data_IF_225789501505
#
_entry.id   IF_225789501505
#
_cell.length_a   1.000
_cell.length_b   1.000
_cell.length_c   1.000
_cell.angle_alpha   90.00
_cell.angle_beta   90.00
_cell.angle_gamma   90.00
#
_symmetry.space_group_name_H-M   'P 1'
#
loop_
_entity.id
_entity.type
_entity.pdbx_description
1 polymer ?
#
# COMPACT_ATOMS: atom_id res chain seq x y z
N UNK A 1 -18.08 -4.66 13.88
CA UNK A 1 -17.06 -6.06 14.12
C UNK A 1 -17.80 -6.50 14.90
N UNK A 2 -18.97 -6.04 15.66
CA UNK A 2 -19.95 -6.81 16.10
C UNK A 2 -20.61 -7.77 15.69
N UNK A 3 -20.79 -7.86 14.31
CA UNK A 3 -21.02 -8.89 13.78
C UNK A 3 -20.28 -9.76 12.79
N UNK A 4 -18.86 -9.36 12.81
CA UNK A 4 -17.87 -10.43 12.37
C UNK A 4 -17.96 -11.91 13.14
N UNK A 5 -17.68 -12.76 12.44
CA UNK A 5 -18.04 -14.20 12.85
C UNK A 5 -16.80 -14.69 13.26
N UNK A 6 -16.80 -15.08 14.77
CA UNK A 6 -15.87 -15.40 15.23
C UNK A 6 -14.41 -16.50 14.97
N UNK A 7 -14.66 -16.32 13.83
CA UNK A 7 -13.78 -17.57 12.82
C UNK A 7 -12.01 -16.55 13.02
N UNK A 8 -11.13 -17.37 13.62
CA UNK A 8 -10.07 -16.86 13.55
C UNK A 8 -9.30 -16.75 12.25
N UNK A 9 -8.82 -16.07 12.13
CA UNK A 9 -7.92 -15.27 10.39
C UNK A 9 -6.84 -15.95 10.23
N UNK A 10 -6.82 -16.54 8.81
CA UNK A 10 -5.89 -16.91 8.69
C UNK A 10 -4.41 -15.74 8.69
N UNK A 11 -3.45 -16.49 9.03
CA UNK A 11 -1.89 -15.95 9.14
C UNK A 11 -0.87 -16.29 8.25
N UNK A 12 -0.51 -14.83 8.25
CA UNK A 12 0.86 -14.92 6.88
C UNK A 12 1.87 -15.91 7.68
N UNK A 13 1.72 -15.89 8.57
CA UNK A 13 3.01 -16.83 9.73
C UNK A 13 2.79 -18.20 9.32
N UNK A 14 2.04 -19.07 9.03
CA UNK A 14 0.93 -20.10 9.04
C UNK A 14 1.83 -20.85 7.92
N UNK A 15 3.38 -21.79 7.80
CA UNK A 15 4.01 -21.81 6.38
C UNK A 15 2.65 -23.08 6.00
N UNK A 16 1.94 -23.49 6.06
CA UNK A 16 0.81 -24.73 5.57
C UNK A 16 0.04 -23.92 4.38
N UNK A 17 -0.13 -22.74 5.37
CA UNK A 17 -1.39 -21.87 5.20
C UNK A 17 -1.15 -21.09 3.52
N UNK A 18 -2.12 -20.84 2.55
CA UNK A 18 -2.42 -20.50 1.53
C UNK A 18 -1.72 -18.90 1.48
N UNK A 19 -2.42 -18.21 2.87
CA UNK A 19 -1.72 -16.48 2.96
C UNK A 19 -0.11 -16.93 3.46
N UNK A 20 0.84 -17.39 3.81
CA UNK A 20 2.56 -17.78 3.45
C UNK A 20 2.70 -17.42 2.33
N UNK A 21 1.85 -18.63 0.97
CA UNK A 21 2.77 -18.75 -0.07
C UNK A 21 2.24 -17.55 -0.72
N UNK A 22 0.81 -17.02 -0.41
CA UNK A 22 0.64 -15.79 -1.02
C UNK A 22 1.49 -14.32 -0.86
N UNK A 23 1.41 -14.38 0.30
CA UNK A 23 2.90 -13.12 0.51
C UNK A 23 4.15 -13.36 0.61
N UNK A 24 4.71 -14.25 0.60
CA UNK A 24 6.27 -14.83 0.00
C UNK A 24 6.16 -14.72 -1.80
N UNK A 25 5.56 -15.22 -2.37
CA UNK A 25 5.31 -15.74 -3.60
C UNK A 25 4.87 -14.97 -4.39
N UNK A 26 3.36 -14.88 -4.34
CA UNK A 26 2.47 -14.17 -5.06
C UNK A 26 2.44 -12.10 -5.65
N UNK A 27 2.54 -11.72 -4.19
CA UNK A 27 2.87 -10.56 -3.91
C UNK A 27 3.82 -9.67 -4.20
N UNK A 28 4.75 -10.65 -4.25
CA UNK A 28 6.18 -9.55 -4.95
C UNK A 28 5.91 -9.74 -6.28
N UNK A 29 5.24 -10.82 -7.44
CA UNK A 29 4.85 -10.63 -8.51
C UNK A 29 3.92 -9.94 -8.97
N UNK A 30 3.06 -9.22 -8.05
CA UNK A 30 2.45 -8.32 -8.19
C UNK A 30 2.97 -6.87 -8.45
N UNK A 31 4.13 -6.51 -7.52
CA UNK A 31 4.22 -5.43 -6.96
C UNK A 31 5.54 -5.21 -8.58
N UNK A 32 6.14 -6.63 -8.77
CA UNK A 32 7.33 -6.31 -10.34
C UNK A 32 5.75 -6.04 -11.02
N UNK A 33 4.95 -6.60 -11.52
CA UNK A 33 3.80 -6.08 -12.65
C UNK A 33 3.81 -4.21 -12.36
N UNK A 34 3.44 -4.22 -10.98
CA UNK A 34 2.90 -2.90 -10.87
C UNK A 34 4.48 -1.65 -11.63
N UNK A 35 5.65 -2.12 -11.01
CA UNK A 35 7.04 -1.44 -11.20
C UNK A 35 7.16 -1.79 -12.99
N UNK A 36 6.69 -2.52 -13.39
CA UNK A 36 6.86 -2.48 -14.46
C UNK A 36 5.97 -1.79 -15.49
N UNK A 37 4.65 -2.19 -14.77
CA UNK A 37 3.86 -0.92 -16.21
C UNK A 37 4.05 0.40 -15.77
N UNK A 38 4.50 0.92 -14.64
CA UNK A 38 4.87 2.69 -14.36
C UNK A 38 6.01 3.04 -14.96
N UNK A 39 7.06 1.73 -14.98
CA UNK A 39 8.00 2.29 -15.81
C UNK A 39 7.96 2.87 -17.02
N UNK A 40 7.30 1.70 -17.57
CA UNK A 40 7.30 1.96 -19.29
C UNK A 40 6.12 2.51 -19.60
N UNK A 41 5.02 3.65 -18.58
CA UNK A 41 4.47 4.36 -18.80
C UNK A 41 5.11 5.96 -18.45
N UNK A 42 6.03 5.91 -17.39
CA UNK A 42 6.81 7.25 -16.87
C UNK A 42 7.89 7.28 -18.11
N UNK A 43 8.42 6.46 -18.85
CA UNK A 43 9.46 6.57 -19.71
C UNK A 43 9.04 7.30 -20.92
N UNK A 44 7.49 7.48 -21.19
CA UNK A 44 7.00 7.78 -22.19
C UNK A 44 6.88 9.22 -21.84
N UNK A 45 6.77 10.01 -20.59
CA UNK A 45 6.25 11.24 -20.16
C UNK A 45 7.00 12.87 -20.77
N UNK A 46 6.30 13.40 -20.93
CA UNK A 46 6.98 14.47 -21.66
C UNK A 46 7.08 15.78 -20.59
N UNK A 47 6.07 15.90 -19.53
CA UNK A 47 5.69 16.53 -18.33
C UNK A 47 6.74 16.00 -17.40
N UNK A 48 8.04 16.98 -16.96
CA UNK A 48 8.87 16.95 -16.42
C UNK A 48 8.30 16.74 -14.93
N UNK A 49 7.30 17.49 -14.39
CA UNK A 49 6.96 17.10 -13.05
C UNK A 49 5.84 16.38 -12.73
N UNK A 50 5.38 15.58 -13.57
CA UNK A 50 4.53 14.32 -13.67
C UNK A 50 5.45 13.06 -13.80
N UNK A 51 6.75 13.04 -14.59
CA UNK A 51 7.55 12.42 -14.41
C UNK A 51 8.31 11.99 -13.19
N UNK A 52 8.37 13.18 -12.87
CA UNK A 52 9.38 13.10 -11.39
C UNK A 52 8.69 12.80 -10.36
N UNK A 53 7.10 12.40 -10.66
CA UNK A 53 6.49 11.85 -9.60
C UNK A 53 5.71 10.43 -9.31
N UNK A 54 5.89 9.77 -11.20
CA UNK A 54 5.75 8.77 -11.39
C UNK A 54 6.97 8.05 -10.75
N UNK A 55 8.61 8.36 -10.79
CA UNK A 55 9.63 7.99 -10.37
C UNK A 55 9.49 7.68 -8.63
N UNK A 56 9.14 9.09 -8.20
CA UNK A 56 9.10 8.82 -6.67
C UNK A 56 7.44 7.41 -6.57
N UNK A 57 6.91 7.14 -7.20
CA UNK A 57 6.09 6.67 -6.76
C UNK A 57 6.92 5.36 -7.10
N UNK A 58 7.30 4.81 -8.33
CA UNK A 58 7.46 3.41 -8.19
C UNK A 58 8.81 3.41 -7.07
N UNK A 59 9.45 4.16 -6.80
CA UNK A 59 10.72 3.97 -5.98
C UNK A 59 9.53 3.54 -3.72
N UNK A 60 8.56 4.04 -4.12
CA UNK A 60 7.88 3.66 -2.91
C UNK A 60 7.11 2.26 -3.14
N UNK A 61 6.97 1.59 -3.96
CA UNK A 61 6.71 0.33 -4.58
C UNK A 61 7.94 -0.61 -4.77
N UNK A 62 8.66 -0.02 -4.81
CA UNK A 62 10.37 -0.74 -4.58
C UNK A 62 10.44 -1.06 -3.05
N UNK A 63 10.33 0.05 -2.26
CA UNK A 63 10.55 -0.20 -0.70
C UNK A 63 9.73 -0.82 -0.20
N UNK A 64 8.22 -1.40 -0.52
CA UNK A 64 7.21 -1.78 -0.07
C UNK A 64 7.64 -2.97 -0.79
N UNK A 65 8.10 -3.76 -1.53
CA UNK A 65 8.67 -4.84 -2.09
C UNK A 65 9.27 -5.58 -1.07
N UNK A 66 10.59 -4.24 -0.79
CA UNK A 66 11.90 -4.91 -0.31
C UNK A 66 11.38 -5.16 1.61
N UNK A 67 10.13 -4.44 2.00
CA UNK A 67 9.51 -4.29 3.23
C UNK A 67 8.87 -5.50 3.35
N UNK A 68 8.21 -6.27 2.16
CA UNK A 68 7.34 -7.23 2.13
C UNK A 68 8.67 -8.65 2.11
N UNK A 69 9.43 -8.69 1.25
CA UNK A 69 10.47 -9.61 1.17
C UNK A 69 11.41 -9.74 2.96
N UNK A 70 11.36 -9.02 3.20
CA UNK A 70 12.30 -8.71 4.85
C UNK A 70 11.40 -9.07 5.50
N UNK A 71 10.63 -9.36 5.60
CA UNK A 71 9.32 -9.54 6.89
C UNK A 71 9.53 -8.46 7.70
N UNK A 72 9.58 -7.12 7.02
CA UNK A 72 9.38 -6.07 8.14
C UNK A 72 8.16 -5.85 8.66
N UNK A 73 8.36 -5.13 9.93
CA UNK A 73 7.15 -5.05 10.42
C UNK A 73 7.01 -3.85 9.81
N UNK A 74 5.11 -3.98 9.81
CA UNK A 74 4.09 -3.00 9.71
C UNK A 74 4.44 -1.41 10.39
N UNK A 75 4.74 -0.51 9.76
CA UNK A 75 4.86 0.68 10.64
C UNK A 75 3.65 1.59 9.57
N UNK A 76 3.06 2.45 10.87
CA UNK A 76 2.35 3.23 10.38
C UNK A 76 3.02 4.32 10.02
N UNK A 77 2.45 4.54 8.54
CA UNK A 77 2.95 5.34 7.87
C UNK A 77 1.80 6.76 7.96
N UNK A 78 2.30 7.71 8.91
CA UNK A 78 1.57 8.39 9.31
C UNK A 78 1.62 9.74 8.28
N UNK A 79 2.71 10.17 7.24
CA UNK A 79 2.60 10.23 6.41
C UNK A 79 3.50 9.83 5.41
N UNK A 80 2.24 9.46 4.56
CA UNK A 80 2.99 8.85 2.39
C UNK A 80 2.67 10.12 2.12
N UNK A 81 4.35 10.35 1.11
CA UNK A 81 4.79 11.98 0.49
C UNK A 81 3.66 12.38 -0.34
N UNK A 82 2.83 11.77 -0.46
CA UNK A 82 1.84 12.24 -1.79
C UNK A 82 0.71 13.32 -0.41
N UNK A 83 0.81 13.64 0.61
CA UNK A 83 0.35 14.62 1.45
C UNK A 83 0.80 15.86 0.86
N UNK A 84 1.74 15.73 -0.02
CA UNK A 84 2.26 16.87 -0.95
C UNK A 84 1.75 17.65 -1.76
N UNK A 85 0.86 16.64 -2.55
CA UNK A 85 0.48 16.55 -3.83
C UNK A 85 -0.90 17.01 -4.64
N UNK A 86 -2.10 16.29 -3.18
CA UNK A 86 -3.45 17.46 -3.57
C UNK A 86 -3.61 18.96 -3.55
N UNK A 87 -2.97 19.46 -4.98
CA UNK A 87 -3.94 21.21 -4.94
C UNK A 87 -5.34 20.10 -5.29
N UNK A 88 -6.20 21.20 -4.40
CA UNK A 88 -7.66 21.00 -4.28
C UNK A 88 -8.14 21.42 -5.40
N UNK A 89 -8.23 20.49 -7.00
CA UNK A 89 -8.93 21.33 -7.94
C UNK A 89 -10.31 21.08 -7.94
N UNK A 90 -10.89 22.18 -7.76
CA UNK A 90 -12.38 22.58 -7.62
C UNK A 90 -13.55 22.34 -7.91
N UNK A 91 -13.19 21.18 -9.28
CA UNK A 91 -13.68 20.77 -9.78
C UNK A 91 -14.39 19.29 -10.49
N UNK A 92 -14.74 18.30 -9.66
CA UNK A 92 -14.66 17.13 -9.96
C UNK A 92 -16.38 16.55 -8.92
N UNK A 93 -17.36 16.29 -9.92
CA UNK A 93 -18.75 15.77 -9.06
C UNK A 93 -18.39 14.30 -8.36
N UNK A 94 -18.47 14.66 -7.06
CA UNK A 94 -18.64 13.29 -5.92
C UNK A 94 -19.18 12.29 -7.27
N UNK A 95 -18.17 11.41 -7.34
CA UNK A 95 -18.42 9.94 -7.33
C UNK A 95 -17.16 9.13 -6.40
N UNK A 96 -17.52 8.60 -5.79
CA UNK A 96 -16.75 7.88 -4.68
C UNK A 96 -15.78 8.26 -3.50
N UNK A 97 -17.12 8.25 -2.86
CA UNK A 97 -17.37 7.62 -0.86
C UNK A 97 -15.90 7.03 -0.91
N UNK A 98 -14.60 8.10 0.06
CA UNK A 98 -13.35 7.45 0.60
C UNK A 98 -12.44 6.58 0.13
N UNK A 99 -12.65 6.30 -1.03
CA UNK A 99 -11.84 5.23 -1.56
C UNK A 99 -10.05 5.18 -1.45
N UNK A 100 -9.74 5.99 -0.57
CA UNK A 100 -8.37 5.58 -0.35
C UNK A 100 -7.91 6.54 1.01
N UNK A 101 -8.37 6.86 1.53
CA UNK A 101 -8.11 7.43 2.82
C UNK A 101 -8.73 6.80 4.57
N UNK A 102 -9.15 5.60 4.32
CA UNK A 102 -9.46 5.33 5.92
C UNK A 102 -7.27 4.71 6.74
N UNK A 103 -6.87 5.78 6.05
CA UNK A 103 -5.68 5.67 6.75
C UNK A 103 -5.64 5.47 8.77
N UNK A 104 -6.74 6.46 8.99
CA UNK A 104 -7.16 6.52 10.76
C UNK A 104 -7.38 5.08 10.93
N UNK A 105 -8.33 3.95 10.11
CA UNK A 105 -8.69 2.36 10.53
C UNK A 105 -7.70 1.74 10.78
N UNK A 106 -6.63 1.88 9.34
CA UNK A 106 -5.01 0.90 9.47
C UNK A 106 -4.54 1.36 10.65
N UNK A 107 -4.68 2.51 10.63
CA UNK A 107 -3.77 2.96 12.08
C UNK A 107 -4.07 2.44 13.39
N UNK A 108 -5.39 2.42 13.58
CA UNK A 108 -6.44 2.07 14.29
C UNK A 108 -5.76 0.83 15.17
N UNK A 109 -6.34 -0.24 14.35
CA UNK A 109 -5.68 -1.51 13.84
C UNK A 109 -4.28 -1.77 14.33
N UNK A 110 -3.42 -1.48 13.14
CA UNK A 110 -2.04 -1.53 13.53
C UNK A 110 -1.53 -0.69 15.23
N UNK A 111 -2.03 -0.10 15.71
CA UNK A 111 -2.15 0.82 17.01
C UNK A 111 -2.44 -0.44 17.75
N UNK A 112 -3.27 -1.39 17.87
CA UNK A 112 -4.18 -2.44 18.43
C UNK A 112 -3.12 -3.63 18.31
N UNK A 113 -2.54 -4.25 17.86
CA UNK A 113 -1.48 -4.98 17.47
C UNK A 113 -0.18 -4.73 17.87
N UNK A 114 0.26 -3.63 18.12
CA UNK A 114 1.31 -2.72 18.81
C UNK A 114 1.44 -3.06 20.28
N UNK A 115 2.64 -3.98 21.33
CA UNK A 115 1.96 -4.31 22.47
C UNK A 115 2.53 -2.83 23.33
N UNK A 116 1.61 -2.24 24.09
CA UNK A 116 1.84 -1.43 24.89
C UNK A 116 3.20 -1.96 25.81
N UNK A 117 4.45 -1.23 25.68
CA UNK A 117 5.31 -1.14 26.19
C UNK A 117 5.17 -0.27 27.62
#
# INVERSE_FOLDING_TARGET
MEFDPQIPSYLTSDLSSFAHVSVRERWPVILDGIINDLTEKVNGVLDAIAEAEGKRVIDGVVALKADILSDAKLTLKREWPMGAFIRPRNDFRTLLDDRFNDIAGYSKELAREIPHG
#
